data_IF_342598329322
#
_entry.id   IF_342598329322
#
_cell.length_a   1.000
_cell.length_b   1.000
_cell.length_c   1.000
_cell.angle_alpha   90.00
_cell.angle_beta   90.00
_cell.angle_gamma   90.00
#
_symmetry.space_group_name_H-M   'P 1'
#
loop_
_entity.id
_entity.type
_entity.pdbx_description
1 polymer ?
#
# COMPACT_ATOMS: atom_id res chain seq x y z
N UNK A 1 -1.03 21.39 -4.36
CA UNK A 1 -1.68 19.96 -3.92
C UNK A 1 -1.85 20.41 -2.29
N UNK A 2 -3.09 20.30 -1.72
CA UNK A 2 -3.66 20.48 -0.23
C UNK A 2 -2.90 19.71 0.64
N UNK A 3 -1.49 18.94 0.59
CA UNK A 3 -1.01 18.25 1.36
C UNK A 3 -1.48 16.57 1.56
N UNK A 4 -2.82 16.41 1.28
CA UNK A 4 -3.34 15.47 2.12
C UNK A 4 -2.51 13.71 1.26
N UNK A 5 -2.90 12.72 2.07
CA UNK A 5 -2.46 11.65 1.56
C UNK A 5 -3.50 11.17 0.66
N UNK A 6 -3.52 9.94 0.30
CA UNK A 6 -4.43 8.97 -0.51
C UNK A 6 -4.59 7.92 -0.25
N UNK A 7 -5.31 6.78 -1.07
CA UNK A 7 -4.63 5.02 -1.55
C UNK A 7 -3.86 5.30 -2.36
N UNK A 8 -3.93 3.98 -2.90
CA UNK A 8 -3.16 3.18 -3.93
C UNK A 8 -4.00 3.58 -5.63
N UNK A 9 -5.32 4.31 -5.31
CA UNK A 9 -6.09 4.72 -5.99
C UNK A 9 -6.03 6.18 -6.72
N UNK A 10 -5.47 6.56 -6.05
CA UNK A 10 -4.91 7.96 -5.85
C UNK A 10 -3.79 8.16 -6.22
N UNK A 11 -2.50 7.83 -5.19
CA UNK A 11 -1.15 8.15 -5.41
C UNK A 11 -0.81 7.53 -6.49
N UNK A 12 -1.36 6.30 -7.14
CA UNK A 12 -0.53 5.86 -7.84
C UNK A 12 -0.81 6.04 -9.49
N UNK A 13 -2.47 6.98 -9.43
CA UNK A 13 -2.54 7.90 -10.96
C UNK A 13 -2.00 9.08 -10.65
N UNK A 14 -1.75 9.69 -9.43
CA UNK A 14 -0.88 10.92 -9.63
C UNK A 14 0.61 10.24 -9.99
N UNK A 15 1.27 9.46 -9.67
CA UNK A 15 2.70 9.26 -9.67
C UNK A 15 2.70 8.93 -11.31
N UNK A 16 2.11 8.44 -11.77
CA UNK A 16 1.80 8.51 -13.34
C UNK A 16 1.58 9.65 -14.10
N UNK A 17 0.84 10.04 -13.50
CA UNK A 17 0.72 11.64 -14.50
C UNK A 17 1.70 12.82 -13.95
N UNK A 18 2.61 12.22 -13.30
CA UNK A 18 3.79 13.34 -12.54
C UNK A 18 4.79 12.59 -13.61
N UNK A 19 5.33 11.15 -13.73
CA UNK A 19 5.78 10.85 -14.94
C UNK A 19 5.91 11.12 -15.76
N UNK A 20 4.96 10.79 -16.45
CA UNK A 20 4.29 11.14 -18.06
C UNK A 20 4.43 12.69 -18.53
N UNK A 21 4.23 13.71 -17.19
CA UNK A 21 4.90 15.12 -17.58
C UNK A 21 6.10 15.16 -17.60
N UNK A 22 7.26 14.43 -17.23
CA UNK A 22 8.51 14.37 -17.11
C UNK A 22 9.29 13.69 -18.31
N UNK A 23 8.22 12.96 -19.24
CA UNK A 23 8.18 12.66 -20.33
C UNK A 23 8.52 11.43 -20.68
N UNK A 24 8.12 10.48 -19.27
CA UNK A 24 7.95 8.81 -19.53
C UNK A 24 6.96 8.30 -19.87
N UNK A 25 7.44 7.05 -20.49
CA UNK A 25 6.16 6.30 -20.80
C UNK A 25 5.64 5.59 -19.80
N UNK A 26 4.40 5.50 -19.59
CA UNK A 26 3.91 4.47 -18.14
C UNK A 26 2.34 4.38 -18.26
N UNK A 27 2.26 3.20 -18.03
CA UNK A 27 0.47 2.81 -17.80
C UNK A 27 0.60 2.00 -16.48
N UNK A 28 -0.95 2.03 -16.21
CA UNK A 28 -1.54 1.54 -14.80
C UNK A 28 -1.86 0.26 -15.11
N UNK A 29 -1.56 -0.54 -13.92
CA UNK A 29 -1.75 -2.14 -13.88
C UNK A 29 -2.64 -2.52 -12.94
N UNK A 30 -3.43 -3.19 -12.15
CA UNK A 30 -4.24 -3.94 -11.34
C UNK A 30 -3.44 -4.68 -10.68
N UNK A 31 -4.03 -4.93 -9.33
CA UNK A 31 -3.29 -5.97 -8.34
C UNK A 31 -4.48 -6.33 -7.31
N UNK A 32 -4.03 -6.93 -6.47
CA UNK A 32 -4.89 -7.60 -5.61
C UNK A 32 -4.24 -7.49 -4.19
N UNK A 33 -4.50 -7.12 -2.45
CA UNK A 33 -3.90 -7.63 -1.69
C UNK A 33 -3.80 -9.39 -0.86
N UNK A 34 -3.25 -9.45 -0.56
CA UNK A 34 -3.10 -11.31 0.05
C UNK A 34 -3.16 -11.01 1.47
N UNK A 35 -3.46 -11.97 2.16
CA UNK A 35 -4.28 -13.16 1.67
C UNK A 35 -5.70 -12.09 1.30
N UNK A 36 -6.47 -12.59 0.32
CA UNK A 36 -7.67 -12.39 -0.31
C UNK A 36 -8.89 -13.58 0.80
N UNK A 37 -9.50 -12.30 1.84
CA UNK A 37 -10.58 -12.87 2.45
C UNK A 37 -11.82 -12.83 0.90
N UNK A 38 -11.80 -14.21 0.07
CA UNK A 38 -12.87 -14.82 -0.78
C UNK A 38 -14.14 -13.73 -1.82
N UNK A 39 -13.34 -12.53 -1.95
CA UNK A 39 -13.93 -11.54 -2.51
C UNK A 39 -13.69 -11.88 -4.50
N UNK A 40 -14.61 -12.56 -5.08
CA UNK A 40 -14.55 -12.68 -6.02
C UNK A 40 -13.47 -11.41 -7.33
N UNK A 41 -12.28 -11.79 -7.66
CA UNK A 41 -11.60 -11.68 -8.50
C UNK A 41 -11.13 -10.06 -8.80
N UNK A 42 -11.93 -9.04 -7.89
CA UNK A 42 -11.71 -7.72 -8.39
C UNK A 42 -10.66 -7.11 -7.62
N UNK A 43 -9.81 -6.35 -8.26
CA UNK A 43 -8.69 -5.73 -8.15
C UNK A 43 -8.99 -4.85 -6.68
N UNK A 44 -8.06 -4.67 -5.50
CA UNK A 44 -8.18 -3.88 -4.76
C UNK A 44 -6.67 -3.41 -3.91
N UNK A 45 -5.70 -3.29 -5.56
CA UNK A 45 -4.60 -2.40 -5.64
C UNK A 45 -4.60 -1.74 -6.83
N UNK A 46 -3.90 -0.78 -7.38
CA UNK A 46 -3.25 -0.63 -8.44
C UNK A 46 -2.01 0.20 -8.39
N UNK A 47 -1.06 0.02 -9.44
CA UNK A 47 -0.01 0.39 -9.46
C UNK A 47 0.74 1.21 -11.12
N UNK A 48 2.14 1.72 -11.04
CA UNK A 48 2.39 2.20 -12.66
C UNK A 48 3.35 1.50 -12.63
N UNK A 49 3.46 1.18 -14.05
CA UNK A 49 4.60 0.80 -14.45
C UNK A 49 5.04 2.26 -15.70
N UNK A 50 6.46 1.92 -15.50
CA UNK A 50 7.52 2.89 -16.33
C UNK A 50 8.22 1.99 -17.12
N UNK A 51 8.03 2.79 -18.10
CA UNK A 51 9.03 1.80 -19.89
C UNK A 51 10.46 2.94 -20.13
N UNK A 52 11.01 2.29 -20.61
CA UNK A 52 12.07 2.96 -21.53
C UNK A 52 12.95 3.88 -20.50
N UNK A 53 13.58 3.29 -19.07
CA UNK A 53 14.13 3.92 -17.88
C UNK A 53 15.96 3.82 -18.08
N UNK A 54 16.07 2.51 -17.97
CA UNK A 54 17.70 1.56 -17.88
C UNK A 54 17.89 1.51 -19.60
N UNK A 55 17.07 1.05 -20.57
CA UNK A 55 17.40 0.70 -21.65
C UNK A 55 15.70 0.44 -22.47
N UNK A 56 16.03 0.89 -24.01
CA UNK A 56 14.98 0.76 -24.55
C UNK A 56 14.03 -0.89 -24.66
N UNK A 57 12.56 -0.53 -24.12
CA UNK A 57 11.55 -2.07 -23.83
C UNK A 57 12.06 -2.18 -22.62
N UNK A 58 12.90 -1.39 -22.05
CA UNK A 58 12.76 -2.03 -20.10
C UNK A 58 11.31 -1.58 -19.32
N UNK A 59 11.21 -2.29 -18.41
CA UNK A 59 9.80 -1.99 -17.58
C UNK A 59 10.07 -1.78 -15.79
N UNK A 60 9.80 -1.14 -15.38
CA UNK A 60 10.02 -1.22 -14.01
C UNK A 60 8.47 -0.52 -13.39
N UNK A 61 8.43 -1.39 -12.04
CA UNK A 61 7.35 -1.17 -11.16
C UNK A 61 7.42 0.10 -10.50
N UNK A 62 6.51 0.62 -10.45
CA UNK A 62 6.80 2.09 -9.31
C UNK A 62 5.44 2.26 -8.28
N UNK A 63 5.45 1.81 -7.47
CA UNK A 63 4.61 2.03 -5.80
C UNK A 63 4.42 2.77 -5.05
N UNK A 64 4.35 4.27 -4.88
CA UNK A 64 4.33 4.63 -3.66
C UNK A 64 3.47 4.24 -2.81
N UNK A 65 2.24 3.51 -3.63
CA UNK A 65 0.65 3.51 -2.95
C UNK A 65 0.73 2.03 -1.89
N UNK A 66 1.50 1.47 -2.14
CA UNK A 66 2.16 0.05 -1.71
C UNK A 66 1.84 0.02 0.40
N UNK A 67 2.02 1.22 0.99
CA UNK A 67 2.01 1.16 2.08
C UNK A 67 3.50 0.31 2.62
N UNK A 68 4.41 -0.46 2.30
CA UNK A 68 5.79 -0.61 2.67
C UNK A 68 6.46 0.16 1.82
N UNK A 69 7.92 1.14 2.22
CA UNK A 69 8.67 1.99 1.34
C UNK A 69 9.02 0.61 0.81
N UNK A 70 9.21 1.67 -0.83
CA UNK A 70 9.63 1.17 -2.06
C UNK A 70 10.40 2.24 -2.44
N UNK A 71 12.04 2.48 -2.44
CA UNK A 71 12.47 3.79 -2.30
C UNK A 71 13.06 3.70 -4.01
N UNK A 72 12.88 2.76 -4.78
CA UNK A 72 13.75 2.50 -6.36
C UNK A 72 12.41 1.46 -7.09
N UNK A 73 12.29 2.13 -8.25
CA UNK A 73 11.90 1.42 -9.27
C UNK A 73 11.95 -0.13 -9.53
N UNK A 74 11.25 -0.94 -9.26
CA UNK A 74 11.44 -2.35 -9.52
C UNK A 74 11.79 -3.25 -11.08
N UNK A 75 12.49 -3.22 -11.20
CA UNK A 75 13.00 -3.80 -12.99
C UNK A 75 12.07 -5.36 -12.72
N UNK A 76 11.13 -5.08 -13.95
CA UNK A 76 10.48 -6.38 -14.33
C UNK A 76 10.58 -7.41 -15.29
N UNK A 77 12.25 -7.21 -15.62
CA UNK A 77 12.97 -8.20 -16.35
C UNK A 77 13.71 -9.25 -15.31
N UNK A 78 13.18 -9.69 -14.43
CA UNK A 78 13.27 -10.68 -13.04
C UNK A 78 12.82 -11.99 -13.96
N UNK A 79 13.75 -13.00 -13.72
CA UNK A 79 13.85 -14.25 -14.07
C UNK A 79 12.62 -15.11 -12.93
N UNK A 80 12.96 -14.81 -12.01
CA UNK A 80 12.59 -15.92 -10.59
C UNK A 80 11.96 -15.33 -9.68
N UNK A 81 12.80 -14.02 -8.82
CA UNK A 81 12.77 -13.26 -7.93
C UNK A 81 13.78 -11.71 -8.42
N UNK A 82 13.40 -10.80 -7.36
CA UNK A 82 14.51 -9.81 -7.87
C UNK A 82 15.18 -9.61 -6.39
N UNK A 83 16.22 -9.22 -6.57
CA UNK A 83 17.10 -8.65 -5.48
C UNK A 83 15.80 -8.03 -4.25
N UNK A 84 16.87 -8.47 -3.05
CA UNK A 84 15.86 -7.61 -1.66
C UNK A 84 16.05 -6.21 -1.68
N UNK A 85 15.40 -5.45 -1.52
CA UNK A 85 14.89 -3.95 -1.52
C UNK A 85 14.67 -3.76 -0.03
N UNK A 86 15.51 -3.29 0.68
CA UNK A 86 15.79 -2.87 2.07
C UNK A 86 15.90 -1.04 2.17
N UNK A 87 14.49 -0.79 3.24
CA UNK A 87 14.56 0.64 3.69
C UNK A 87 14.23 0.71 5.71
N UNK A 88 16.04 0.70 6.16
CA UNK A 88 16.27 0.13 7.18
C UNK A 88 16.32 -1.37 7.41
N UNK A 89 15.48 -1.89 8.54
CA UNK A 89 15.46 -3.43 8.14
C UNK A 89 13.91 -3.71 7.68
N UNK A 90 12.87 -2.86 6.72
CA UNK A 90 11.79 -3.08 5.91
C UNK A 90 12.41 -3.75 4.80
N UNK A 91 11.94 -5.13 5.01
CA UNK A 91 13.04 -6.03 3.84
C UNK A 91 11.46 -6.46 3.14
N UNK A 92 11.87 -6.39 1.83
CA UNK A 92 10.70 -6.47 0.41
C UNK A 92 11.16 -7.09 -0.16
N UNK A 93 10.61 -8.04 -1.11
CA UNK A 93 11.14 -9.43 -2.23
C UNK A 93 9.89 -9.01 -3.03
N UNK A 94 10.08 -9.43 -4.40
CA UNK A 94 9.21 -9.84 -5.61
C UNK A 94 9.33 -10.92 -6.24
N UNK A 95 8.59 -11.74 -6.66
CA UNK A 95 8.61 -13.04 -6.96
C UNK A 95 7.71 -12.86 -8.42
N UNK A 96 8.41 -13.34 -9.20
CA UNK A 96 7.72 -14.17 -10.41
C UNK A 96 6.73 -15.15 -10.82
N UNK A 97 5.67 -15.07 -10.78
CA UNK A 97 4.93 -16.59 -10.54
C UNK A 97 4.90 -16.95 -12.31
N UNK A 98 4.15 -18.22 -12.36
CA UNK A 98 4.77 -19.21 -14.09
C UNK A 98 3.40 -18.45 -14.94
N UNK A 99 2.89 -17.50 -14.26
CA UNK A 99 1.51 -16.64 -15.30
C UNK A 99 2.37 -15.77 -15.17
N UNK A 100 3.06 -15.14 -15.25
CA UNK A 100 4.04 -14.02 -15.72
C UNK A 100 3.90 -13.12 -14.53
N UNK A 101 2.64 -12.96 -13.67
CA UNK A 101 2.17 -11.56 -12.51
C UNK A 101 3.55 -11.98 -11.25
N UNK A 102 3.38 -10.87 -10.61
CA UNK A 102 4.35 -10.42 -9.64
C UNK A 102 3.50 -10.75 -8.66
N UNK A 103 4.91 -11.06 -7.33
CA UNK A 103 3.73 -10.95 -6.10
C UNK A 103 5.14 -10.29 -4.94
N UNK A 104 4.57 -9.50 -4.28
CA UNK A 104 5.19 -8.82 -3.13
C UNK A 104 5.66 -9.75 -2.12
N UNK A 105 7.04 -9.82 -1.51
CA UNK A 105 7.13 -10.55 -0.25
C UNK A 105 7.31 -9.81 0.67
N UNK A 106 7.45 -9.95 1.97
CA UNK A 106 7.67 -9.45 2.99
C UNK A 106 8.15 -10.91 4.21
N UNK A 107 9.29 -10.84 4.75
CA UNK A 107 9.69 -11.95 5.51
C UNK A 107 8.66 -12.58 6.72
N UNK A 108 8.70 -13.42 6.71
CA UNK A 108 7.74 -14.52 7.11
C UNK A 108 7.94 -14.69 8.67
N UNK A 109 8.50 -13.67 9.02
CA UNK A 109 9.03 -14.04 11.11
C UNK A 109 8.11 -13.07 11.55
N UNK A 110 6.86 -12.47 10.95
CA UNK A 110 5.81 -12.28 11.08
C UNK A 110 4.76 -12.69 10.99
N UNK A 111 4.92 -14.30 11.08
CA UNK A 111 3.25 -14.98 10.71
C UNK A 111 1.86 -15.38 11.25
N UNK A 112 1.46 -14.40 10.23
CA UNK A 112 -0.09 -14.52 10.57
C UNK A 112 -1.26 -15.58 9.99
N UNK A 113 -1.83 -16.11 10.70
CA UNK A 113 -2.37 -18.05 10.55
C UNK A 113 -2.70 -17.61 9.24
N UNK A 114 -3.14 -18.31 8.23
CA UNK A 114 -3.82 -18.23 6.49
C UNK A 114 -2.66 -17.30 6.28
N UNK A 115 -2.17 -16.86 5.87
CA UNK A 115 -1.04 -16.02 4.77
C UNK A 115 -0.34 -17.30 3.85
N UNK A 116 -0.50 -16.39 2.35
CA UNK A 116 0.63 -17.40 1.47
C UNK A 116 1.98 -17.22 1.93
N UNK A 117 2.67 -18.14 1.71
CA UNK A 117 4.19 -17.98 1.93
C UNK A 117 5.01 -18.68 0.70
N UNK A 118 6.02 -17.94 0.17
CA UNK A 118 6.84 -18.14 -0.60
C UNK A 118 8.18 -18.66 -0.33
N UNK A 119 9.25 -19.69 -0.48
CA UNK A 119 10.68 -19.63 0.07
C UNK A 119 11.53 -18.88 -1.33
N UNK A 120 12.28 -18.00 -1.21
CA UNK A 120 13.08 -17.64 -2.13
C UNK A 120 14.18 -18.94 -2.27
N UNK A 121 15.45 -18.07 -3.15
CA UNK A 121 16.60 -18.93 -3.24
C UNK A 121 17.44 -19.23 -2.88
N UNK A 122 17.54 -18.68 -1.61
CA UNK A 122 18.47 -19.64 -0.03
C UNK A 122 17.27 -20.22 1.26
N UNK A 123 16.44 -20.14 0.49
CA UNK A 123 15.61 -21.10 1.78
C UNK A 123 14.94 -20.33 2.34
N UNK A 124 14.94 -18.84 2.58
CA UNK A 124 13.99 -18.06 3.40
C UNK A 124 12.55 -17.58 3.05
N UNK A 125 11.75 -17.61 4.01
CA UNK A 125 10.19 -17.84 3.39
C UNK A 125 9.82 -15.94 3.51
N UNK A 126 8.65 -16.12 2.92
CA UNK A 126 8.33 -14.96 2.39
C UNK A 126 6.83 -14.96 2.07
N UNK A 127 5.85 -13.61 3.64
CA UNK A 127 4.43 -13.66 3.23
C UNK A 127 4.36 -12.73 2.20
N UNK A 128 3.26 -13.23 1.54
CA UNK A 128 3.07 -12.73 0.28
C UNK A 128 1.85 -11.52 0.99
N UNK A 129 1.96 -10.21 -0.32
CA UNK A 129 1.19 -8.99 0.64
C UNK A 129 0.28 -8.80 -0.90
N UNK A 130 0.93 -8.76 -2.18
CA UNK A 130 0.53 -8.11 -3.24
C UNK A 130 0.27 -8.84 -4.21
N UNK A 131 -0.25 -9.26 -5.26
CA UNK A 131 -0.56 -9.51 -6.47
C UNK A 131 -0.27 -8.55 -7.67
N UNK A 132 0.16 -8.67 -8.44
CA UNK A 132 0.65 -7.80 -9.65
C UNK A 132 0.09 -8.28 -10.87
N UNK A 133 -0.84 -7.61 -11.71
CA UNK A 133 -0.89 -8.46 -13.13
C UNK A 133 -0.63 -7.50 -14.12
N UNK A 134 0.88 -8.09 -14.18
CA UNK A 134 1.68 -7.06 -15.12
C UNK A 134 0.92 -6.80 -16.75
N UNK A 135 0.00 -7.47 -17.18
CA UNK A 135 -0.69 -7.75 -18.36
C UNK A 135 -1.82 -6.63 -18.68
N UNK A 136 -2.42 -6.84 -17.52
CA UNK A 136 -3.96 -6.18 -17.33
C UNK A 136 -3.58 -4.37 -17.29
N UNK A 137 -3.39 -4.08 -18.02
CA UNK A 137 -3.57 -2.50 -18.59
C UNK A 137 -4.82 -2.12 -18.23
N UNK A 138 -4.49 -0.97 -17.58
CA UNK A 138 -5.73 0.01 -16.60
C UNK A 138 -6.19 1.52 -16.79
N UNK A 139 -7.06 1.73 -18.10
CA UNK A 139 -7.29 3.47 -17.79
C UNK A 139 -7.13 3.96 -16.72
N UNK A 140 -6.93 5.18 -16.96
CA UNK A 140 -7.62 6.15 -15.36
C UNK A 140 -8.73 6.21 -15.44
N UNK A 141 -10.03 6.01 -16.30
CA UNK A 141 -11.39 6.30 -15.72
C UNK A 141 -11.87 4.27 -15.62
N UNK A 142 -10.65 3.60 -15.71
CA UNK A 142 -10.99 1.99 -15.08
C UNK A 142 -10.70 2.04 -13.55
N UNK A 143 -9.31 2.88 -13.38
CA UNK A 143 -9.07 3.10 -11.80
C UNK A 143 -10.01 3.88 -10.91
N UNK A 144 -10.84 4.57 -11.53
CA UNK A 144 -11.60 5.53 -10.95
C UNK A 144 -13.11 4.63 -10.55
N UNK A 145 -13.27 3.56 -11.93
CA UNK A 145 -14.40 2.60 -11.70
C UNK A 145 -14.14 1.81 -10.72
N UNK A 146 -13.06 0.90 -10.29
CA UNK A 146 -12.19 0.05 -9.47
C UNK A 146 -12.56 0.87 -7.83
N UNK A 147 -11.92 2.63 -8.03
CA UNK A 147 -12.20 2.47 -6.85
C UNK A 147 -14.01 2.88 -6.44
N UNK A 148 -14.64 3.57 -7.23
CA UNK A 148 -15.87 3.30 -6.85
C UNK A 148 -16.60 1.81 -6.39
N UNK A 149 -16.08 0.80 -7.13
CA UNK A 149 -16.76 -0.58 -6.91
C UNK A 149 -15.99 -1.31 -5.55
N UNK A 150 -14.76 -0.81 -5.29
CA UNK A 150 -14.04 -1.54 -4.22
C UNK A 150 -14.71 -0.65 -3.10
N UNK A 151 -14.93 0.92 -3.10
CA UNK A 151 -16.45 1.42 -2.36
C UNK A 151 -17.82 1.14 -2.03
N UNK A 152 -18.38 0.81 -3.16
CA UNK A 152 -19.63 0.18 -3.05
C UNK A 152 -19.55 -1.09 -2.73
N UNK A 153 -18.47 -2.17 -2.80
CA UNK A 153 -19.12 -3.67 -2.89
C UNK A 153 -18.04 -4.35 -1.58
N UNK A 154 -17.83 -3.09 -0.57
CA UNK A 154 -16.98 -3.31 0.60
C UNK A 154 -18.08 -3.89 1.95
N UNK A 155 -18.83 -4.48 1.75
CA UNK A 155 -20.03 -4.89 2.48
C UNK A 155 -19.49 -6.82 3.15
N UNK A 156 -17.94 -7.11 2.41
CA UNK A 156 -17.74 -8.37 2.86
C UNK A 156 -16.33 -7.74 3.51
N UNK A 157 -16.11 -6.64 3.65
CA UNK A 157 -15.13 -5.81 4.94
C UNK A 157 -16.13 -5.05 5.06
N UNK A 158 -16.11 -4.85 6.96
CA UNK A 158 -17.12 -3.82 7.49
C UNK A 158 -16.42 -2.78 6.87
N UNK A 159 -17.39 -1.92 6.04
CA UNK A 159 -17.22 -0.55 5.21
C UNK A 159 -16.02 0.00 5.15
N UNK A 160 -14.74 -0.10 3.95
CA UNK A 160 -13.63 0.63 4.25
C UNK A 160 -13.84 2.09 4.78
N UNK A 161 -14.76 2.62 4.89
CA UNK A 161 -14.52 4.34 5.26
C UNK A 161 -15.69 4.04 6.46
N UNK A 162 -16.27 3.50 7.67
CA UNK A 162 -16.52 3.47 8.36
C UNK A 162 -15.49 2.67 9.64
N UNK A 163 -14.75 2.54 9.15
CA UNK A 163 -12.80 2.27 9.86
C UNK A 163 -11.99 3.74 9.25
N UNK A 164 -10.65 4.06 9.91
CA UNK A 164 -9.87 4.95 10.19
C UNK A 164 -8.89 4.04 9.41
N UNK A 165 -8.47 4.07 8.26
CA UNK A 165 -7.12 3.80 8.09
C UNK A 165 -5.81 4.93 7.77
N UNK A 166 -5.06 4.58 8.19
CA UNK A 166 -3.88 5.92 7.87
C UNK A 166 -2.52 4.99 8.46
N UNK A 167 -2.00 5.19 7.32
CA UNK A 167 0.02 4.93 6.65
C UNK A 167 0.68 5.62 6.63
N UNK A 168 1.91 6.07 7.31
CA UNK A 168 2.78 7.41 6.83
C UNK A 168 4.00 6.64 7.56
N UNK A 169 4.95 7.54 7.04
CA UNK A 169 6.29 7.26 7.67
C UNK A 169 6.28 8.52 7.95
N UNK A 170 6.76 9.06 9.47
CA UNK A 170 7.38 10.09 10.40
C UNK A 170 8.60 9.94 11.40
N UNK A 171 9.70 10.85 10.49
CA UNK A 171 10.95 10.56 11.58
C UNK A 171 11.67 8.87 10.45
N UNK A 172 11.68 7.93 11.68
CA UNK A 172 12.43 6.84 11.77
C UNK A 172 11.19 6.01 12.02
N UNK A 173 10.17 6.07 12.16
CA UNK A 173 8.71 5.31 12.50
C UNK A 173 8.09 4.96 11.06
N UNK A 174 7.87 3.55 11.25
CA UNK A 174 6.26 3.54 10.44
C UNK A 174 4.96 3.44 11.49
N UNK A 175 3.91 4.28 10.82
CA UNK A 175 2.80 4.73 11.93
C UNK A 175 1.58 3.79 11.05
N UNK A 176 1.10 3.19 11.91
CA UNK A 176 -0.29 2.55 10.98
C UNK A 176 -1.35 2.83 12.30
N UNK A 177 -2.48 3.36 11.98
CA UNK A 177 -3.38 3.75 12.36
C UNK A 177 -4.54 3.42 11.82
N UNK A 178 -5.50 2.31 12.75
CA UNK A 178 -6.55 1.59 12.63
C UNK A 178 -7.66 1.44 13.31
N UNK A 179 -8.73 2.19 13.06
CA UNK A 179 -10.28 1.79 13.95
C UNK A 179 -11.03 1.14 13.48
N UNK A 180 -11.33 0.25 14.49
CA UNK A 180 -12.20 -0.86 14.69
C UNK A 180 -13.09 -1.10 15.86
N UNK A 181 -14.04 -1.15 15.94
CA UNK A 181 -15.52 -1.19 16.43
C UNK A 181 -15.04 -0.54 17.88
N UNK A 182 -15.09 0.94 17.34
CA UNK A 182 -15.36 2.17 18.76
C UNK A 182 -13.87 2.44 19.12
N UNK A 183 -12.85 1.57 18.96
CA UNK A 183 -11.20 1.50 19.52
C UNK A 183 -10.66 2.23 17.67
N UNK A 184 -9.71 3.07 18.30
CA UNK A 184 -8.49 3.50 17.30
C UNK A 184 -7.21 2.86 18.45
N UNK A 185 -6.29 2.29 17.06
CA UNK A 185 -5.23 1.13 17.66
C UNK A 185 -4.33 1.80 16.60
N UNK A 186 -3.28 2.76 17.92
CA UNK A 186 -1.85 3.42 16.79
C UNK A 186 -0.81 2.16 17.19
N UNK A 187 -0.07 1.86 15.91
CA UNK A 187 1.68 1.43 16.12
C UNK A 187 1.79 2.27 15.43
N UNK A 188 3.73 2.05 16.23
CA UNK A 188 4.60 3.53 15.90
C UNK A 188 5.93 1.85 15.63
N UNK A 189 6.12 1.93 14.42
CA UNK A 189 7.03 0.70 13.96
C UNK A 189 8.73 1.19 14.05
N UNK A 190 9.55 1.33 15.01
CA UNK A 190 10.66 1.91 14.56
C UNK A 190 11.64 1.04 13.96
N UNK A 191 12.01 2.19 12.95
CA UNK A 191 12.59 1.51 11.68
C UNK A 191 14.07 0.93 12.15
N UNK A 192 14.66 2.14 13.05
CA UNK A 192 16.53 1.82 13.91
C UNK A 192 16.21 0.62 14.43
N UNK A 193 15.51 0.34 15.35
CA UNK A 193 15.29 -0.93 16.12
C UNK A 193 14.67 -1.78 16.34
N UNK A 194 13.71 -1.47 15.45
CA UNK A 194 12.68 -2.66 15.36
C UNK A 194 11.79 -2.84 16.15
N UNK A 195 11.75 -2.10 17.10
CA UNK A 195 10.57 -2.10 18.25
C UNK A 195 9.25 -1.79 17.72
N UNK A 196 8.27 -2.24 17.97
CA UNK A 196 6.93 -2.18 17.81
C UNK A 196 6.11 -1.88 19.08
N UNK A 197 5.38 -0.75 19.01
CA UNK A 197 4.73 0.11 20.10
C UNK A 197 2.81 -0.35 19.39
N UNK A 198 2.11 -0.72 20.31
CA UNK A 198 0.83 -0.44 20.06
C UNK A 198 0.34 0.00 21.36
N UNK A 199 -0.73 0.96 20.88
CA UNK A 199 -0.99 2.15 22.04
C UNK A 199 -2.58 2.26 21.46
N UNK A 200 -3.49 2.02 21.94
CA UNK A 200 -4.86 2.50 22.10
C UNK A 200 -5.19 4.03 22.38
N UNK A 201 -5.88 4.78 21.14
CA UNK A 201 -5.84 6.46 20.97
C UNK A 201 -7.12 6.97 21.28
N UNK A 202 -7.79 7.60 22.44
CA UNK A 202 -8.63 8.16 22.36
C UNK A 202 -9.02 9.14 21.33
N UNK A 203 -10.19 9.61 20.89
CA UNK A 203 -10.40 10.63 19.65
C UNK A 203 -9.65 12.38 19.90
N UNK A 204 -9.37 12.60 21.40
CA UNK A 204 -8.71 13.83 21.24
C UNK A 204 -7.17 13.50 21.29
N UNK A 205 -6.57 12.26 21.86
CA UNK A 205 -5.35 12.18 21.45
C UNK A 205 -5.17 12.14 19.56
N UNK A 206 -6.22 11.30 19.61
CA UNK A 206 -5.78 11.17 17.94
C UNK A 206 -6.22 12.23 16.92
N UNK A 207 -6.63 13.10 17.63
CA UNK A 207 -6.68 14.62 16.97
C UNK A 207 -5.40 15.41 17.18
N UNK A 208 -4.99 15.33 18.30
CA UNK A 208 -3.65 15.93 18.65
C UNK A 208 -2.94 15.32 17.99
N UNK A 209 -2.50 14.29 17.81
CA UNK A 209 -1.83 13.63 17.27
C UNK A 209 -1.08 14.04 15.53
N UNK A 210 -2.64 14.41 14.81
CA UNK A 210 -3.17 14.80 13.74
C UNK A 210 -2.62 15.90 13.69
N UNK A 211 -3.36 17.23 14.29
CA UNK A 211 -2.51 18.29 14.10
C UNK A 211 -1.25 19.17 14.44
N UNK A 212 -0.88 17.94 15.29
CA UNK A 212 0.83 17.96 15.84
C UNK A 212 1.84 17.84 14.40
N UNK A 213 1.18 16.27 13.96
CA UNK A 213 2.34 16.14 13.03
C UNK A 213 1.99 16.01 11.43
N UNK A 214 0.20 16.54 10.88
CA UNK A 214 0.20 17.11 10.17
C UNK A 214 -1.02 18.35 10.08
N UNK A 215 -0.74 19.03 10.01
CA UNK A 215 -1.54 20.63 9.91
C UNK A 215 -2.24 20.73 9.23
N UNK A 216 -2.16 20.31 8.30
CA UNK A 216 -3.24 20.49 6.82
C UNK A 216 -4.01 19.69 7.08
N UNK A 217 -4.55 18.92 7.73
CA UNK A 217 -6.06 18.30 8.69
C UNK A 217 -6.38 19.09 9.64
N UNK A 218 -7.48 20.26 9.52
CA UNK A 218 -7.83 21.12 10.15
C UNK A 218 -8.82 20.19 11.61
N UNK A 219 -8.88 20.69 12.29
CA UNK A 219 -9.72 19.84 13.58
C UNK A 219 -11.12 19.74 13.23
N UNK A 220 -11.90 20.55 12.69
CA UNK A 220 -12.94 20.47 11.90
C UNK A 220 -13.14 19.29 11.19
N UNK A 221 -12.11 19.07 9.80
CA UNK A 221 -12.07 18.39 8.83
C UNK A 221 -12.22 16.51 9.65
N UNK A 222 -11.10 16.94 11.14
CA UNK A 222 -10.69 15.48 11.81
C UNK A 222 -12.28 15.05 12.55
N UNK A 223 -12.75 16.45 12.67
CA UNK A 223 -14.39 15.48 13.13
C UNK A 223 -15.04 15.42 12.88
N UNK A 224 -15.02 15.65 11.05
CA UNK A 224 -16.17 15.39 10.31
C UNK A 224 -15.52 13.48 9.91
N UNK A 225 -14.43 13.34 10.00
CA UNK A 225 -13.82 12.32 9.60
C UNK A 225 -14.34 11.00 10.52
N UNK A 226 -13.91 11.33 11.81
CA UNK A 226 -14.10 10.49 12.95
C UNK A 226 -15.58 10.45 13.49
N UNK A 227 -16.59 11.07 12.77
CA UNK A 227 -17.93 11.22 12.64
C UNK A 227 -18.54 9.85 12.04
N UNK A 228 -17.96 10.08 10.12
CA UNK A 228 -18.33 8.69 9.62
C UNK A 228 -17.59 7.77 10.28
N UNK A 229 -16.05 7.60 10.75
CA UNK A 229 -15.47 6.72 11.39
C UNK A 229 -16.04 6.24 12.56
N UNK A 230 -17.19 6.16 13.28
CA UNK A 230 -18.18 6.31 14.36
C UNK A 230 -17.21 6.00 15.75
N UNK A 231 -15.95 6.68 15.66
CA UNK A 231 -15.35 6.87 16.71
C UNK A 231 -16.11 7.43 17.98
N UNK A 232 -15.42 6.92 19.07
CA UNK A 232 -16.48 6.95 20.24
C UNK A 232 -14.84 7.83 21.04
#
# INVERSE_FOLDING_TARGET
MSGQGGTCFWINPFTKALLEQLGHTTYLISGKAIPVMDIKQIPTHISTIICDVSYPGSRHLVDPGIGWPLIEAVPLDIERESPEYKVHKLRTKFFKREDGNLVLGIPSSTQVPGSQVISDSNGESWQLKIAYWLNDRISGSTSVGLWQDFAKHGSSFPKPFDRLLFFTFLNEKKISIVSSDGKTHATFYNLKDHTTERITMTKKELTNFFVEHYPQYSVKKLEEVFAVCKLV
#
